data_IF_708309393494
#
_entry.id   IF_708309393494
#
_cell.length_a   1.000
_cell.length_b   1.000
_cell.length_c   1.000
_cell.angle_alpha   90.00
_cell.angle_beta   90.00
_cell.angle_gamma   90.00
#
_symmetry.space_group_name_H-M   'P 1'
#
loop_
_entity.id
_entity.type
_entity.pdbx_description
1 polymer ?
#
# COMPACT_ATOMS: atom_id res chain seq x y z
N UNK A 1 -13.38 28.82 56.69
CA UNK A 1 -14.21 29.00 55.74
C UNK A 1 -13.74 29.08 54.12
N UNK A 2 -13.24 29.66 54.30
CA UNK A 2 -12.23 30.04 52.81
C UNK A 2 -11.32 28.85 52.32
N UNK A 3 -10.56 28.06 53.02
CA UNK A 3 -9.88 26.73 52.69
C UNK A 3 -10.76 25.67 52.22
N UNK A 4 -11.42 25.66 52.94
CA UNK A 4 -12.30 24.29 52.30
C UNK A 4 -13.47 24.84 51.25
N UNK A 5 -13.80 26.04 50.75
CA UNK A 5 -14.09 26.35 49.60
C UNK A 5 -13.05 26.02 48.65
N UNK A 6 -11.98 26.68 49.02
CA UNK A 6 -10.58 26.43 47.64
C UNK A 6 -10.42 25.12 47.68
N UNK A 7 -10.50 24.15 48.81
CA UNK A 7 -10.52 22.86 48.03
C UNK A 7 -10.87 21.82 47.57
N UNK A 8 -12.32 22.27 47.73
CA UNK A 8 -13.75 22.11 46.95
C UNK A 8 -13.60 22.15 45.59
N UNK A 9 -13.44 24.11 45.14
CA UNK A 9 -12.77 24.32 43.76
C UNK A 9 -11.81 23.25 43.29
N UNK A 10 -10.49 23.19 43.80
CA UNK A 10 -9.30 22.63 43.50
C UNK A 10 -9.73 21.01 43.15
N UNK A 11 -10.53 20.37 43.50
CA UNK A 11 -11.55 18.80 43.11
C UNK A 11 -12.46 18.97 42.17
N UNK A 12 -13.09 19.92 42.25
CA UNK A 12 -14.24 19.92 40.79
C UNK A 12 -13.56 20.55 39.61
N UNK A 13 -12.68 21.56 39.36
CA UNK A 13 -11.43 21.84 38.11
C UNK A 13 -10.72 20.29 38.22
N UNK A 14 -10.09 19.79 39.13
CA UNK A 14 -9.51 18.47 38.91
C UNK A 14 -9.78 17.71 38.13
N UNK A 15 -11.16 17.03 38.38
CA UNK A 15 -12.20 15.86 38.27
C UNK A 15 -12.61 16.47 36.92
N UNK A 16 -13.12 18.04 36.21
CA UNK A 16 -13.05 18.66 34.82
C UNK A 16 -12.42 18.22 33.98
N UNK A 17 -11.21 18.83 34.58
CA UNK A 17 -9.96 18.70 33.49
C UNK A 17 -9.44 17.34 33.48
N UNK A 18 -10.27 16.04 34.69
CA UNK A 18 -9.64 14.35 34.31
C UNK A 18 -11.10 13.72 33.27
N UNK A 19 -11.97 14.38 33.11
CA UNK A 19 -13.16 14.25 32.98
C UNK A 19 -12.86 14.44 30.66
N UNK A 20 -12.41 15.92 30.91
CA UNK A 20 -11.85 16.15 29.70
C UNK A 20 -11.07 15.78 28.97
N UNK A 21 -10.00 15.66 29.49
CA UNK A 21 -8.42 14.20 29.78
C UNK A 21 -8.78 12.84 29.37
N UNK A 22 -10.23 12.52 30.19
CA UNK A 22 -10.62 10.92 29.69
C UNK A 22 -11.24 10.67 28.58
N UNK A 23 -12.06 11.89 28.15
CA UNK A 23 -13.04 11.90 27.08
C UNK A 23 -12.48 12.14 25.89
N UNK A 24 -11.43 12.67 25.87
CA UNK A 24 -11.02 13.52 24.33
C UNK A 24 -10.05 12.56 23.48
N UNK A 25 -9.53 11.75 24.67
CA UNK A 25 -8.37 11.05 24.21
C UNK A 25 -8.93 10.01 23.01
N UNK A 26 -9.92 9.09 23.87
CA UNK A 26 -11.00 8.03 23.41
C UNK A 26 -11.50 8.37 22.16
N UNK A 27 -11.93 9.22 22.06
CA UNK A 27 -12.83 9.82 20.85
C UNK A 27 -11.64 10.47 19.48
N UNK A 28 -10.82 11.30 19.70
CA UNK A 28 -9.87 11.48 18.58
C UNK A 28 -9.04 9.97 18.39
N UNK A 29 -8.51 9.63 19.14
CA UNK A 29 -7.69 7.97 18.64
C UNK A 29 -8.40 7.25 18.10
N UNK A 30 -9.65 7.28 18.31
CA UNK A 30 -10.26 6.28 17.93
C UNK A 30 -10.61 6.33 16.47
N UNK A 31 -10.84 7.56 16.00
CA UNK A 31 -10.95 7.95 14.87
C UNK A 31 -10.14 7.98 13.75
N UNK A 32 -8.83 8.58 14.42
CA UNK A 32 -7.26 8.39 13.87
C UNK A 32 -7.14 7.21 13.68
N UNK A 33 -7.41 5.83 14.40
CA UNK A 33 -7.17 4.91 14.15
C UNK A 33 -8.16 4.15 13.18
N UNK A 34 -9.92 4.85 13.15
CA UNK A 34 -10.17 4.00 12.64
C UNK A 34 -9.79 4.81 11.02
N UNK A 35 -9.29 5.95 10.50
CA UNK A 35 -8.73 6.41 9.38
C UNK A 35 -7.32 5.21 9.02
N UNK A 36 -6.46 5.39 9.91
CA UNK A 36 -5.39 3.82 9.98
C UNK A 36 -5.87 2.85 9.23
N UNK A 37 -6.76 2.13 10.04
CA UNK A 37 -7.10 0.70 9.60
C UNK A 37 -8.12 1.19 8.00
N UNK A 38 -8.55 1.90 7.64
CA UNK A 38 -9.17 2.23 6.22
C UNK A 38 -7.84 2.87 5.27
N UNK A 39 -7.05 2.99 5.47
CA UNK A 39 -5.63 3.38 4.73
C UNK A 39 -5.10 1.99 4.24
N UNK A 40 -4.57 1.57 5.08
CA UNK A 40 -4.09 0.13 5.36
C UNK A 40 -4.82 -0.75 4.98
N UNK A 41 -6.34 -0.77 4.79
CA UNK A 41 -7.34 -1.72 3.98
C UNK A 41 -7.38 -1.30 2.29
N UNK A 42 -7.22 -0.08 2.36
CA UNK A 42 -7.03 0.43 0.65
C UNK A 42 -5.98 -0.08 0.46
N UNK A 43 -4.42 0.02 0.56
CA UNK A 43 -3.34 -0.14 0.82
C UNK A 43 -3.42 -1.80 -0.08
N UNK A 44 -3.53 -2.75 1.22
CA UNK A 44 -3.98 -3.72 0.95
C UNK A 44 -4.85 -4.37 -0.28
N UNK A 45 -5.80 -3.81 -0.51
CA UNK A 45 -6.49 -4.08 -1.83
C UNK A 45 -5.58 -3.85 -2.98
N UNK A 46 -5.05 -2.60 -3.02
CA UNK A 46 -3.69 -2.30 -4.22
C UNK A 46 -2.88 -3.25 -4.62
N UNK A 47 -2.05 -3.73 -3.68
CA UNK A 47 -1.36 -4.55 -3.40
C UNK A 47 -1.63 -6.59 -3.80
N UNK A 48 -3.25 -6.75 -3.56
CA UNK A 48 -3.67 -7.69 -3.69
C UNK A 48 -4.22 -7.54 -5.53
N UNK A 49 -4.56 -6.51 -5.83
CA UNK A 49 -4.60 -6.21 -7.05
C UNK A 49 -3.62 -6.64 -8.19
N UNK A 50 -2.96 -6.00 -7.58
CA UNK A 50 -1.32 -6.13 -8.23
C UNK A 50 -0.88 -7.63 -8.56
N UNK A 51 -0.79 -8.61 -7.23
CA UNK A 51 -0.60 -9.83 -7.39
C UNK A 51 -1.39 -10.30 -7.84
N UNK A 52 -2.79 -10.50 -8.18
CA UNK A 52 -3.45 -11.10 -8.88
C UNK A 52 -3.53 -10.91 -10.73
N UNK A 53 -2.70 -9.46 -10.88
CA UNK A 53 -3.02 -9.22 -12.20
C UNK A 53 -1.51 -9.66 -13.07
N UNK A 54 -0.43 -10.02 -11.71
CA UNK A 54 0.98 -10.70 -11.60
C UNK A 54 0.88 -12.36 -12.26
N UNK A 55 0.01 -12.53 -11.77
CA UNK A 55 -0.20 -14.12 -11.58
C UNK A 55 -1.10 -14.33 -13.01
N UNK A 56 -1.37 -13.61 -13.13
CA UNK A 56 -2.75 -13.82 -14.56
C UNK A 56 -2.19 -13.78 -15.76
N UNK A 57 -0.63 -12.68 -15.69
CA UNK A 57 0.11 -12.42 -16.58
C UNK A 57 1.19 -13.35 -16.41
N UNK A 58 1.71 -14.35 -15.76
CA UNK A 58 2.78 -15.14 -15.28
C UNK A 58 1.71 -16.59 -16.02
N UNK A 59 0.43 -16.98 -15.66
CA UNK A 59 -0.28 -17.87 -15.75
C UNK A 59 -0.56 -18.24 -17.70
N UNK A 60 -0.72 -16.81 -17.89
CA UNK A 60 -1.12 -16.45 -19.57
C UNK A 60 0.73 -17.25 -20.31
N UNK A 61 1.79 -16.64 -19.63
CA UNK A 61 3.32 -16.66 -20.29
C UNK A 61 3.18 -18.15 -20.31
N UNK A 62 2.85 -18.55 -19.39
CA UNK A 62 3.00 -20.80 -18.50
C UNK A 62 2.71 -20.92 -19.93
N UNK A 63 1.28 -20.88 -20.26
CA UNK A 63 0.45 -21.51 -21.01
C UNK A 63 0.49 -21.26 -22.56
N UNK A 64 0.71 -20.44 -22.82
CA UNK A 64 0.76 -19.99 -24.65
C UNK A 64 2.52 -20.18 -25.01
N UNK A 65 2.41 -20.93 -25.71
CA UNK A 65 3.84 -20.97 -26.05
C UNK A 65 4.29 -19.70 -27.47
N UNK A 66 3.17 -19.35 -27.93
CA UNK A 66 3.35 -18.12 -29.01
C UNK A 66 3.50 -16.99 -27.89
N UNK A 67 3.40 -16.84 -27.34
CA UNK A 67 3.41 -15.61 -25.73
C UNK A 67 5.29 -15.85 -25.60
N UNK A 68 5.54 -16.74 -24.94
CA UNK A 68 6.58 -17.42 -24.95
C UNK A 68 7.33 -17.12 -25.52
N UNK A 69 7.39 -17.39 -27.09
CA UNK A 69 8.66 -17.25 -28.48
C UNK A 69 8.51 -15.62 -28.63
N UNK A 70 7.25 -14.56 -28.28
CA UNK A 70 7.77 -13.88 -28.84
C UNK A 70 8.50 -12.86 -27.28
N UNK A 71 7.95 -13.23 -26.20
CA UNK A 71 8.69 -12.62 -25.30
C UNK A 71 10.42 -13.33 -24.99
N UNK A 72 10.74 -14.22 -25.48
CA UNK A 72 12.02 -14.59 -25.75
C UNK A 72 12.49 -13.92 -26.67
N UNK A 73 11.95 -14.01 -27.98
CA UNK A 73 12.74 -12.85 -29.18
C UNK A 73 12.89 -11.66 -28.84
N UNK A 74 11.94 -10.88 -28.22
CA UNK A 74 11.67 -9.61 -27.85
C UNK A 74 12.84 -8.88 -26.85
N UNK A 75 12.58 -9.56 -25.89
CA UNK A 75 13.20 -9.19 -24.73
C UNK A 75 14.91 -9.79 -24.44
N UNK A 76 14.95 -11.13 -24.92
CA UNK A 76 16.31 -11.87 -25.08
C UNK A 76 16.87 -11.97 -26.23
N UNK A 77 16.06 -11.73 -27.44
CA UNK A 77 17.04 -12.01 -28.63
C UNK A 77 17.29 -13.27 -28.98
N UNK A 78 16.41 -14.18 -28.00
CA UNK A 78 16.19 -15.61 -28.70
C UNK A 78 15.82 -15.72 -30.35
N UNK A 79 16.55 -16.77 -31.04
CA UNK A 79 16.11 -17.51 -31.86
C UNK A 79 15.99 -18.88 -32.45
N UNK A 80 15.65 -19.68 -32.79
CA UNK A 80 15.10 -21.15 -33.12
C UNK A 80 16.37 -21.86 -33.82
N UNK A 81 16.87 -22.50 -33.17
CA UNK A 81 17.82 -23.64 -34.29
C UNK A 81 17.36 -23.55 -36.02
N UNK A 82 18.48 -23.10 -36.62
CA UNK A 82 18.14 -22.71 -38.10
C UNK A 82 17.67 -21.44 -38.26
N UNK A 83 17.61 -20.37 -37.61
CA UNK A 83 17.11 -19.35 -37.85
C UNK A 83 18.47 -18.31 -37.68
N UNK A 84 18.43 -17.25 -38.34
CA UNK A 84 19.54 -16.22 -38.90
C UNK A 84 19.36 -15.03 -38.18
N UNK A 85 20.17 -14.40 -36.92
CA UNK A 85 20.01 -12.43 -37.23
C UNK A 85 20.86 -12.00 -37.62
N UNK A 86 20.01 -10.92 -38.49
CA UNK A 86 20.84 -9.82 -39.46
C UNK A 86 21.03 -8.53 -38.67
N UNK A 87 21.92 -7.89 -38.14
CA UNK A 87 22.22 -6.41 -37.80
C UNK A 87 22.31 -5.45 -38.80
N UNK A 88 22.00 -5.03 -39.20
CA UNK A 88 21.61 -3.65 -39.94
C UNK A 88 22.36 -2.46 -39.35
N UNK A 89 23.71 -1.97 -39.84
CA UNK A 89 23.85 -0.91 -39.37
C UNK A 89 24.32 -0.03 -40.21
N UNK A 90 23.16 1.08 -40.11
CA UNK A 90 23.22 2.22 -41.05
C UNK A 90 24.64 2.89 -41.55
N UNK A 91 24.20 3.60 -42.55
CA UNK A 91 25.71 4.25 -43.50
C UNK A 91 25.63 5.48 -41.85
N UNK A 92 27.18 5.15 -41.75
CA UNK A 92 28.06 6.06 -40.80
C UNK A 92 27.87 7.58 -41.67
N UNK A 93 27.86 8.34 -40.50
CA UNK A 93 27.39 9.94 -41.44
C UNK A 93 28.30 10.84 -40.81
#
# INVERSE_FOLDING_TARGET
MTRVRLLGLIVVAGGLAFGVMGGLYGTLDWWRLKRQVKQERETLARLQAEIDSLAAWADLLEADSATQERVAREKFGMIRDGEMLYWVEGPER
#
